data_IF_793831823894
#
_entry.id   IF_793831823894
#
_cell.length_a   1.000
_cell.length_b   1.000
_cell.length_c   1.000
_cell.angle_alpha   90.00
_cell.angle_beta   90.00
_cell.angle_gamma   90.00
#
_symmetry.space_group_name_H-M   'P 1'
#
loop_
_entity.id
_entity.type
_entity.pdbx_description
1 polymer ?
#
# COMPACT_ATOMS: atom_id res chain seq x y z
N UNK A 1 -1.98 10.82 2.55
CA UNK A 1 -1.32 10.01 3.34
C UNK A 1 0.08 9.49 3.06
N UNK A 2 0.83 9.19 4.04
CA UNK A 2 1.56 8.25 3.24
C UNK A 2 1.48 7.03 2.65
N UNK A 3 2.17 6.29 1.65
CA UNK A 3 1.36 4.76 1.08
C UNK A 3 1.42 4.56 1.99
N UNK A 4 2.33 4.08 3.23
CA UNK A 4 2.06 3.21 4.01
C UNK A 4 1.24 3.15 4.89
N UNK A 5 0.75 3.98 5.46
CA UNK A 5 -0.28 4.34 6.13
C UNK A 5 -1.84 4.10 5.03
N UNK A 6 -2.15 4.20 3.96
CA UNK A 6 -2.73 3.89 2.80
C UNK A 6 -3.03 2.30 2.95
N UNK A 7 -1.60 1.75 2.70
CA UNK A 7 -2.07 0.53 2.58
C UNK A 7 -2.30 -0.60 3.99
N UNK A 8 -1.51 0.04 5.01
CA UNK A 8 -2.06 -0.69 6.33
C UNK A 8 -3.78 -0.72 6.17
N UNK A 9 -4.47 0.52 6.18
CA UNK A 9 -5.59 1.08 5.95
C UNK A 9 -6.19 0.36 5.22
N UNK A 10 -6.36 -0.30 3.97
CA UNK A 10 -6.20 -1.01 2.74
C UNK A 10 -6.48 -2.81 3.42
N UNK A 11 -5.22 -3.28 4.19
CA UNK A 11 -5.22 -4.17 4.73
C UNK A 11 -6.26 -4.73 5.47
N UNK A 12 -6.15 -3.78 6.57
CA UNK A 12 -7.67 -3.79 7.12
C UNK A 12 -9.00 -4.11 6.96
N UNK A 13 -9.45 -3.31 5.93
CA UNK A 13 -10.52 -3.19 5.29
C UNK A 13 -10.60 -4.75 4.49
N UNK A 14 -9.90 -5.37 4.01
CA UNK A 14 -9.56 -6.88 3.56
C UNK A 14 -9.74 -7.76 4.31
N UNK A 15 -9.18 -7.46 5.67
CA UNK A 15 -8.90 -8.49 6.86
C UNK A 15 -10.95 -8.44 7.37
N UNK A 16 -11.06 -7.74 7.50
CA UNK A 16 -12.68 -7.19 7.92
C UNK A 16 -13.46 -7.43 7.28
N UNK A 17 -13.56 -7.11 5.80
CA UNK A 17 -15.08 -7.58 4.86
C UNK A 17 -14.66 -8.95 4.51
N UNK A 18 -13.38 -9.76 5.22
CA UNK A 18 -12.76 -11.10 4.56
C UNK A 18 -13.06 -11.07 2.84
N UNK A 19 -12.28 -9.89 2.28
CA UNK A 19 -12.57 -10.42 0.68
C UNK A 19 -11.85 -11.58 0.26
N UNK A 20 -12.44 -11.74 -1.02
CA UNK A 20 -11.99 -12.97 -2.12
C UNK A 20 -10.47 -11.98 -2.54
N UNK A 21 -9.66 -12.98 -2.84
CA UNK A 21 -8.76 -12.29 -3.86
C UNK A 21 -8.86 -11.74 -4.75
N UNK A 22 -9.84 -11.78 -5.65
CA UNK A 22 -10.28 -10.49 -6.69
C UNK A 22 -10.87 -9.03 -5.80
N UNK A 23 -11.65 -9.13 -5.25
CA UNK A 23 -12.01 -7.92 -4.43
C UNK A 23 -10.67 -7.43 -3.57
N UNK A 24 -9.83 -8.39 -2.88
CA UNK A 24 -9.05 -7.79 -2.30
C UNK A 24 -7.90 -7.11 -2.95
N UNK A 25 -7.88 -7.55 -4.51
CA UNK A 25 -7.24 -6.82 -5.08
C UNK A 25 -7.29 -5.39 -5.72
N UNK A 26 -8.58 -5.63 -5.94
CA UNK A 26 -9.85 -4.16 -6.44
C UNK A 26 -9.66 -3.33 -5.49
N UNK A 27 -9.22 -3.76 -4.12
CA UNK A 27 -9.24 -2.98 -2.89
C UNK A 27 -8.06 -2.62 -2.78
N UNK A 28 -7.13 -3.21 -3.10
CA UNK A 28 -5.86 -2.51 -3.54
C UNK A 28 -5.05 -1.69 -4.19
N UNK A 29 -5.74 -1.82 -5.64
CA UNK A 29 -5.68 -0.74 -6.64
C UNK A 29 -6.14 0.56 -6.80
N UNK A 30 -7.31 0.48 -6.03
CA UNK A 30 -8.33 1.43 -6.01
C UNK A 30 -7.87 2.64 -4.59
N UNK A 31 -7.20 1.78 -3.40
CA UNK A 31 -7.00 2.33 -1.95
C UNK A 31 -5.34 2.44 -1.95
N UNK A 32 -4.92 2.04 -3.03
CA UNK A 32 -3.02 2.35 -2.55
C UNK A 32 -2.26 2.33 -4.00
N UNK A 33 -2.19 1.69 -4.97
CA UNK A 33 -1.76 1.87 -6.18
C UNK A 33 -1.89 3.09 -7.45
N UNK A 34 -3.14 3.84 -6.48
CA UNK A 34 -3.62 4.80 -7.23
C UNK A 34 -2.05 6.17 -7.07
N UNK A 35 -1.58 5.51 -5.81
CA UNK A 35 -0.24 6.21 -5.30
C UNK A 35 1.11 6.14 -6.19
N UNK A 36 1.00 5.04 -6.93
CA UNK A 36 2.02 4.80 -7.87
C UNK A 36 1.97 5.92 -8.63
N UNK A 37 1.62 7.21 -9.08
CA UNK A 37 1.75 8.03 -9.71
C UNK A 37 2.86 9.13 -9.12
N UNK A 38 2.91 8.97 -7.74
CA UNK A 38 3.84 9.39 -7.10
C UNK A 38 5.21 9.11 -7.74
N UNK A 39 5.67 7.84 -8.13
CA UNK A 39 6.92 7.82 -8.83
C UNK A 39 6.98 8.78 -10.19
N UNK A 40 5.83 8.41 -10.91
CA UNK A 40 6.03 9.72 -12.27
C UNK A 40 6.44 11.06 -11.30
N UNK A 41 5.53 11.53 -10.61
CA UNK A 41 6.32 12.50 -9.66
C UNK A 41 7.71 13.00 -9.19
N UNK A 42 8.10 11.31 -8.66
CA UNK A 42 9.58 11.46 -8.27
C UNK A 42 10.23 11.52 -9.44
N UNK A 43 10.16 10.98 -10.38
CA UNK A 43 11.03 11.03 -11.92
C UNK A 43 11.15 12.60 -12.10
N UNK A 44 10.28 13.30 -11.93
CA UNK A 44 10.17 14.53 -12.77
C UNK A 44 11.40 15.17 -11.17
N UNK A 45 10.83 15.31 -10.21
CA UNK A 45 11.59 15.70 -9.13
C UNK A 45 13.31 15.33 -8.78
N UNK A 46 13.55 14.17 -9.57
CA UNK A 46 14.40 14.21 -9.61
C UNK A 46 15.40 14.50 -10.34
N UNK A 47 14.97 14.96 -11.81
CA UNK A 47 15.31 15.96 -13.18
C UNK A 47 15.51 17.61 -12.51
N UNK A 48 14.63 17.87 -11.11
CA UNK A 48 14.56 18.99 -10.98
C UNK A 48 15.21 19.48 -10.01
N UNK A 49 15.55 18.78 -9.28
CA UNK A 49 16.22 19.12 -7.32
C UNK A 49 17.03 18.06 -7.21
N UNK A 50 17.47 17.22 -8.22
CA UNK A 50 18.79 16.28 -8.27
C UNK A 50 18.68 15.11 -7.62
N UNK A 51 19.75 14.06 -7.66
CA UNK A 51 19.46 12.51 -6.62
C UNK A 51 19.23 12.44 -5.45
N UNK A 52 20.64 13.98 -4.79
CA UNK A 52 20.94 13.55 -3.47
C UNK A 52 19.85 14.47 -2.70
N UNK A 53 18.24 15.21 -3.30
CA UNK A 53 17.91 15.62 -2.40
C UNK A 53 16.08 14.63 -2.58
N UNK A 54 16.63 13.30 -2.92
CA UNK A 54 15.56 12.41 -2.90
C UNK A 54 14.79 12.10 -1.62
N UNK A 55 15.73 12.12 -1.10
CA UNK A 55 15.30 11.67 0.82
C UNK A 55 15.28 13.28 1.50
N UNK A 56 14.96 14.18 1.15
CA UNK A 56 15.31 15.53 1.83
C UNK A 56 13.84 15.80 1.81
N UNK A 57 12.77 15.72 2.33
CA UNK A 57 11.70 15.97 2.76
C UNK A 57 11.15 17.51 2.05
N UNK A 58 11.97 18.32 3.17
CA UNK A 58 11.85 19.81 3.00
C UNK A 58 11.79 20.26 1.44
N UNK A 59 12.91 19.50 0.57
CA UNK A 59 12.57 19.58 -0.97
C UNK A 59 11.97 19.08 -1.79
N UNK A 60 11.47 17.83 -0.92
CA UNK A 60 10.33 17.72 -1.71
C UNK A 60 8.55 18.40 -1.43
N UNK A 61 8.87 18.99 -0.69
CA UNK A 61 7.25 20.01 -0.43
C UNK A 61 7.67 21.11 -0.61
N UNK A 62 8.53 21.74 -1.16
CA UNK A 62 8.90 22.70 -1.81
C UNK A 62 8.83 23.11 -3.29
N UNK A 63 8.99 21.76 -4.09
CA UNK A 63 9.47 21.73 -5.06
C UNK A 63 8.11 21.83 -6.04
N UNK A 64 8.39 22.82 -6.95
CA UNK A 64 6.94 22.76 -7.77
C UNK A 64 6.77 20.94 -9.00
N UNK A 65 6.38 19.90 -8.38
CA UNK A 65 5.94 19.32 -9.04
C UNK A 65 4.79 18.68 -8.48
N UNK A 66 4.27 17.78 -9.48
CA UNK A 66 2.96 17.21 -9.46
C UNK A 66 3.15 16.22 -9.15
N UNK A 67 2.65 15.81 -7.69
CA UNK A 67 2.78 14.09 -6.67
C UNK A 67 1.93 13.68 -7.25
N UNK A 68 0.35 14.22 -7.26
CA UNK A 68 -0.77 13.46 -7.29
C UNK A 68 -1.29 14.04 -9.05
N UNK A 69 -2.09 12.29 -9.58
CA UNK A 69 -2.96 12.31 -11.02
C UNK A 69 -4.05 12.77 -10.34
N UNK A 70 -4.63 13.02 -11.46
CA UNK A 70 -6.61 13.37 -11.60
C UNK A 70 -6.95 12.22 -10.70
N UNK A 71 -6.41 10.82 -10.05
CA UNK A 71 -7.14 10.11 -9.61
C UNK A 71 -7.52 10.26 -8.09
N UNK A 72 -6.39 11.13 -7.86
CA UNK A 72 -6.54 12.49 -6.46
C UNK A 72 -7.64 13.01 -5.93
N UNK A 73 -8.63 13.53 -7.24
CA UNK A 73 -9.48 13.95 -7.47
C UNK A 73 -10.89 13.56 -6.92
N UNK A 74 -11.82 14.51 -6.64
CA UNK A 74 -13.36 14.00 -6.86
C UNK A 74 -13.83 13.54 -8.40
N UNK A 75 -13.12 14.58 -9.44
CA UNK A 75 -13.74 14.00 -10.62
C UNK A 75 -13.21 12.97 -11.28
N UNK A 76 -12.44 12.13 -10.51
CA UNK A 76 -12.10 11.16 -10.83
C UNK A 76 -13.02 9.33 -10.77
N UNK A 77 -14.34 10.24 -10.31
CA UNK A 77 -15.51 9.56 -9.93
C UNK A 77 -16.05 9.23 -11.47
N UNK A 78 -15.66 10.00 -12.55
CA UNK A 78 -16.16 9.81 -14.31
C UNK A 78 -15.38 8.38 -15.01
N UNK A 79 -14.29 7.97 -14.02
CA UNK A 79 -13.82 7.34 -14.62
C UNK A 79 -13.49 5.98 -13.32
N UNK A 80 -13.66 6.44 -12.22
CA UNK A 80 -13.79 5.21 -10.94
C UNK A 80 -15.23 3.95 -11.44
N UNK A 81 -16.38 5.14 -11.37
CA UNK A 81 -17.54 4.90 -11.52
C UNK A 81 -17.83 3.81 -12.65
N UNK A 82 -17.39 4.23 -14.27
CA UNK A 82 -17.64 2.92 -14.93
C UNK A 82 -16.86 1.82 -14.51
N UNK A 83 -15.92 1.74 -13.92
CA UNK A 83 -15.02 0.33 -13.52
C UNK A 83 -15.77 -0.22 -12.42
N UNK A 84 -16.12 0.58 -11.67
CA UNK A 84 -17.17 -0.26 -10.31
C UNK A 84 -18.38 -0.89 -10.66
N UNK A 85 -18.96 -0.10 -11.95
CA UNK A 85 -19.58 -0.84 -12.82
C UNK A 85 -19.59 -2.16 -13.47
N UNK A 86 -18.47 -2.14 -14.30
CA UNK A 86 -17.81 -3.23 -15.33
C UNK A 86 -17.43 -4.00 -13.88
N UNK A 87 -16.85 -4.01 -12.86
CA UNK A 87 -16.55 -4.95 -11.86
C UNK A 87 -17.75 -5.49 -11.23
N UNK A 88 -19.16 -4.78 -11.36
CA UNK A 88 -20.02 -4.86 -10.53
C UNK A 88 -19.90 -5.03 -9.00
N UNK A 89 -18.93 -4.24 -8.91
CA UNK A 89 -18.59 -4.64 -7.44
C UNK A 89 -18.37 -3.08 -6.95
N UNK A 90 -18.90 -3.07 -5.24
CA UNK A 90 -19.06 -1.08 -4.74
C UNK A 90 -17.24 -1.35 -4.28
N UNK A 91 -16.30 -2.13 -4.14
CA UNK A 91 -15.24 -2.20 -3.32
C UNK A 91 -14.18 -0.60 -3.75
N UNK A 92 -14.34 -1.19 -5.52
CA UNK A 92 -12.89 -0.03 -6.02
C UNK A 92 -13.74 1.43 -5.51
N UNK A 93 -15.22 1.58 -5.33
CA UNK A 93 -15.59 3.14 -4.86
C UNK A 93 -15.54 3.30 -3.39
N UNK A 94 -15.38 2.32 -2.60
CA UNK A 94 -15.16 2.38 -1.29
C UNK A 94 -13.50 2.61 -0.99
N UNK A 95 -12.95 2.21 -1.42
CA UNK A 95 -11.72 1.54 -1.57
C UNK A 95 -11.06 3.26 -2.24
N UNK A 96 -11.22 3.46 -2.95
CA UNK A 96 -11.05 4.68 -3.68
C UNK A 96 -11.65 6.41 -3.07
N UNK A 97 -13.02 5.71 -2.30
CA UNK A 97 -13.24 6.88 -1.40
C UNK A 97 -12.46 7.09 -0.22
N UNK A 98 -11.99 6.20 0.52
CA UNK A 98 -11.46 5.67 1.73
C UNK A 98 -9.96 6.67 1.28
N UNK A 99 -9.50 6.48 0.30
CA UNK A 99 -8.24 6.90 -0.33
C UNK A 99 -8.18 8.51 -0.12
N UNK A 100 -9.23 9.43 -0.89
CA UNK A 100 -9.56 10.59 -1.07
C UNK A 100 -9.70 10.98 0.53
N UNK A 101 -10.67 10.37 1.23
CA UNK A 101 -10.58 10.57 2.82
C UNK A 101 -9.53 10.87 3.48
N UNK A 102 -8.76 9.77 3.37
CA UNK A 102 -7.40 9.80 4.30
C UNK A 102 -6.43 10.86 3.62
N UNK A 103 -6.33 11.44 2.43
CA UNK A 103 -5.89 12.44 1.43
C UNK A 103 -6.41 13.71 2.22
N UNK A 104 -7.10 14.19 2.21
CA UNK A 104 -8.36 14.88 2.68
C UNK A 104 -7.79 15.43 3.96
N UNK A 105 -7.69 14.17 5.19
CA UNK A 105 -7.25 14.49 6.39
C UNK A 105 -6.34 14.66 7.11
N UNK A 106 -5.19 14.23 6.08
CA UNK A 106 -3.69 14.69 6.18
C UNK A 106 -3.51 15.59 5.53
N UNK A 107 -4.31 16.43 4.55
CA UNK A 107 -4.03 18.01 3.89
C UNK A 107 -4.93 18.86 5.02
N UNK A 108 -5.82 18.84 5.45
CA UNK A 108 -6.48 19.49 6.54
C UNK A 108 -6.03 19.38 8.00
N UNK A 109 -5.50 18.70 8.31
CA UNK A 109 -5.74 18.29 9.53
C UNK A 109 -4.60 17.73 10.11
N UNK A 110 -3.24 17.03 9.40
CA UNK A 110 -2.50 16.13 10.24
C UNK A 110 -1.28 16.80 9.68
N UNK A 111 -1.00 17.19 8.47
CA UNK A 111 -0.14 17.86 7.52
C UNK A 111 0.83 16.27 7.45
N UNK A 112 1.67 16.93 6.28
CA UNK A 112 2.07 15.46 5.64
C UNK A 112 3.53 15.04 6.18
N UNK A 113 3.99 14.28 6.68
CA UNK A 113 5.04 13.41 7.19
C UNK A 113 5.00 13.93 8.42
N UNK A 114 4.36 14.46 9.60
CA UNK A 114 3.89 14.99 10.98
C UNK A 114 4.36 13.90 11.74
N UNK A 115 4.57 14.61 13.02
CA UNK A 115 4.41 13.15 13.98
C UNK A 115 2.57 12.74 14.09
N UNK A 116 1.84 13.37 13.71
CA UNK A 116 0.25 13.13 14.00
C UNK A 116 0.00 12.16 12.95
N UNK A 117 0.54 12.43 11.84
CA UNK A 117 0.13 11.07 10.90
C UNK A 117 0.95 10.17 11.43
N UNK A 118 2.03 10.26 11.69
CA UNK A 118 3.27 8.66 12.50
C UNK A 118 2.31 7.95 13.47
N UNK A 119 2.10 8.79 14.55
CA UNK A 119 0.93 8.41 15.67
C UNK A 119 -0.39 7.49 15.18
N UNK A 120 -0.96 8.69 14.08
CA UNK A 120 -2.06 8.07 13.31
C UNK A 120 -2.08 6.25 12.65
N UNK A 121 -0.68 6.29 12.25
CA UNK A 121 0.01 5.29 11.09
C UNK A 121 0.48 4.06 12.14
N UNK A 122 0.74 3.90 13.52
CA UNK A 122 1.14 3.27 14.37
C UNK A 122 -0.43 2.77 15.32
N UNK A 123 -1.28 3.69 15.40
CA UNK A 123 -2.44 3.33 15.82
C UNK A 123 -3.13 2.09 14.96
N UNK A 124 -3.10 2.75 13.16
CA UNK A 124 -3.51 1.87 12.38
C UNK A 124 -3.41 0.49 12.21
N UNK A 125 -1.28 0.41 12.42
CA UNK A 125 -0.57 -0.51 12.10
C UNK A 125 -0.56 -2.04 13.71
N UNK A 126 -1.17 -0.97 14.73
CA UNK A 126 -1.70 -1.78 16.25
C UNK A 126 -2.87 -2.70 15.74
N UNK A 127 -4.16 -1.88 15.19
CA UNK A 127 -5.21 -2.80 14.82
C UNK A 127 -4.71 -3.62 13.74
N UNK A 128 -3.98 -3.81 12.62
CA UNK A 128 -4.12 -4.87 11.92
C UNK A 128 -3.52 -5.91 12.57
N UNK A 129 -2.07 -5.57 13.56
CA UNK A 129 -1.87 -6.61 14.20
C UNK A 129 -2.57 -7.49 15.25
N UNK A 130 -3.54 -6.71 15.88
CA UNK A 130 -3.77 -7.68 16.80
C UNK A 130 -4.94 -8.54 16.17
N UNK A 131 -5.70 -7.75 14.74
CA UNK A 131 -6.44 -8.17 14.33
C UNK A 131 -5.94 -9.51 13.29
N UNK A 132 -4.59 -9.49 13.10
CA UNK A 132 -3.92 -10.62 12.50
C UNK A 132 -3.32 -11.49 13.82
N UNK A 133 -3.14 -11.03 14.75
CA UNK A 133 -3.14 -12.05 15.85
C UNK A 133 -4.07 -12.55 16.67
N UNK A 134 -5.09 -12.27 16.30
CA UNK A 134 -7.03 -13.04 16.86
C UNK A 134 -6.90 -14.00 15.74
N UNK A 135 -6.66 -13.91 14.29
CA UNK A 135 -6.99 -14.66 13.47
C UNK A 135 -6.07 -15.76 13.65
N UNK A 136 -4.66 -15.81 13.70
CA UNK A 136 -3.60 -16.44 13.99
C UNK A 136 -3.88 -17.46 14.96
N UNK A 137 -4.31 -16.92 16.60
CA UNK A 137 -4.73 -17.70 17.45
C UNK A 137 -6.30 -18.51 17.40
N UNK A 138 -7.25 -18.32 16.60
CA UNK A 138 -8.36 -18.91 16.01
C UNK A 138 -8.18 -19.88 15.19
N UNK A 139 -7.10 -19.87 14.52
CA UNK A 139 -6.75 -21.11 13.82
C UNK A 139 -5.59 -22.11 14.30
N UNK A 140 -4.55 -21.36 15.16
CA UNK A 140 -3.98 -22.27 15.31
C UNK A 140 -3.71 -22.97 16.99
N UNK A 141 -4.41 -21.92 17.91
CA UNK A 141 -4.90 -21.89 19.60
C UNK A 141 -3.33 -21.11 19.81
N UNK A 142 -2.34 -21.39 19.63
CA UNK A 142 -1.06 -20.51 19.95
C UNK A 142 -1.81 -18.21 19.75
N UNK A 143 -1.32 -17.78 21.01
CA UNK A 143 -1.60 -16.69 21.41
C UNK A 143 0.06 -15.58 21.13
N UNK A 144 1.16 -16.43 21.26
CA UNK A 144 1.94 -15.73 21.16
C UNK A 144 2.50 -14.74 20.15
N UNK A 145 3.24 -13.52 20.22
CA UNK A 145 3.63 -12.78 19.01
C UNK A 145 4.46 -13.26 18.32
N UNK A 146 5.63 -14.28 18.98
CA UNK A 146 6.45 -15.17 18.42
C UNK A 146 6.17 -15.92 17.20
N UNK A 147 5.09 -16.70 17.87
CA UNK A 147 4.37 -17.62 16.61
C UNK A 147 3.91 -16.68 15.58
N UNK A 148 3.13 -15.57 15.58
CA UNK A 148 2.74 -14.97 14.73
C UNK A 148 3.51 -14.58 13.98
N UNK A 149 4.99 -14.07 14.20
CA UNK A 149 6.12 -13.32 13.45
C UNK A 149 6.58 -14.28 12.84
N UNK A 150 6.55 -15.72 12.77
CA UNK A 150 7.10 -16.87 12.28
C UNK A 150 6.22 -17.43 11.51
N UNK A 151 4.99 -17.57 11.57
CA UNK A 151 3.74 -18.12 10.44
C UNK A 151 3.76 -17.44 9.65
N UNK A 152 3.98 -15.37 9.75
CA UNK A 152 3.90 -14.47 8.94
C UNK A 152 5.26 -14.36 7.73
N UNK A 153 6.03 -15.00 8.48
CA UNK A 153 7.31 -14.32 7.85
C UNK A 153 7.63 -16.12 6.59
N UNK A 154 7.20 -17.36 7.38
CA UNK A 154 7.15 -18.12 6.51
C UNK A 154 6.17 -18.12 5.23
N UNK A 155 4.85 -17.53 5.57
CA UNK A 155 4.08 -17.40 4.57
C UNK A 155 4.12 -16.59 3.37
N UNK A 156 5.25 -15.48 3.68
CA UNK A 156 5.68 -14.45 2.73
C UNK A 156 6.83 -15.31 2.29
N UNK A 157 7.73 -15.94 2.88
CA UNK A 157 9.06 -16.38 2.31
C UNK A 157 8.08 -17.37 0.84
N UNK A 158 6.69 -18.12 1.32
CA UNK A 158 6.39 -18.74 0.51
C UNK A 158 5.42 -17.79 -0.52
N UNK A 159 4.88 -17.33 -0.50
CA UNK A 159 4.75 -16.47 -1.84
C UNK A 159 5.37 -16.19 -2.38
N UNK A 160 6.46 -15.08 -1.81
CA UNK A 160 7.64 -14.79 -2.57
C UNK A 160 8.31 -15.59 -2.94
N UNK A 161 8.27 -16.79 -3.03
CA UNK A 161 8.96 -17.63 -3.77
C UNK A 161 7.80 -18.68 -4.62
N UNK A 162 7.06 -18.35 -4.36
CA UNK A 162 5.71 -18.56 -5.50
C UNK A 162 5.25 -17.79 -6.81
N UNK A 163 6.43 -16.98 -6.51
CA UNK A 163 6.16 -15.21 -7.66
C UNK A 163 6.91 -15.86 -9.02
N UNK A 164 5.84 -16.22 -10.59
CA UNK A 164 6.73 -16.61 -11.52
C UNK A 164 7.79 -15.94 -11.67
N UNK A 165 7.88 -14.47 -11.46
CA UNK A 165 9.10 -13.32 -11.92
C UNK A 165 10.13 -13.77 -11.36
N UNK A 166 10.29 -14.14 -10.10
CA UNK A 166 11.64 -14.41 -9.46
C UNK A 166 11.82 -15.96 -9.46
N UNK A 167 10.91 -16.89 -9.53
CA UNK A 167 11.13 -18.13 -10.31
C UNK A 167 12.01 -18.38 -11.78
N UNK A 168 11.63 -17.23 -12.60
CA UNK A 168 12.08 -16.99 -13.66
C UNK A 168 13.33 -15.93 -13.58
N UNK A 169 13.70 -15.05 -12.68
CA UNK A 169 15.02 -14.60 -12.44
C UNK A 169 15.64 -15.40 -12.04
N UNK A 170 15.38 -16.76 -10.99
CA UNK A 170 16.57 -17.47 -10.33
C UNK A 170 16.79 -18.58 -11.41
N UNK A 171 15.78 -18.81 -12.40
CA UNK A 171 16.38 -19.69 -13.88
C UNK A 171 17.32 -18.56 -14.57
N UNK A 172 17.51 -17.60 -14.36
CA UNK A 172 18.62 -17.04 -15.30
C UNK A 172 19.68 -16.33 -14.43
N UNK A 173 19.72 -16.92 -13.31
CA UNK A 173 21.27 -16.62 -12.66
C UNK A 173 21.50 -17.51 -12.21
N UNK A 174 20.72 -18.97 -11.82
CA UNK A 174 21.01 -20.36 -11.46
C UNK A 174 22.31 -20.84 -12.76
N UNK A 175 22.69 -20.62 -13.81
CA UNK A 175 23.70 -20.81 -14.59
C UNK A 175 24.88 -20.35 -14.32
N UNK A 176 24.90 -19.09 -13.84
CA UNK A 176 25.71 -18.60 -13.45
C UNK A 176 26.59 -18.77 -12.07
N UNK A 177 26.00 -19.54 -11.45
CA UNK A 177 26.67 -20.12 -9.80
C UNK A 177 27.24 -21.19 -10.36
N UNK A 178 27.98 -21.58 -11.31
CA UNK A 178 29.01 -22.84 -11.69
C UNK A 178 29.95 -21.98 -12.12
N UNK A 179 30.24 -20.94 -12.09
CA UNK A 179 31.28 -20.13 -12.65
C UNK A 179 32.27 -20.05 -11.33
N UNK A 180 32.25 -20.12 -10.57
CA UNK A 180 33.07 -20.67 -9.27
C UNK A 180 33.40 -21.64 -8.65
#
# INVERSE_FOLDING_TARGET
MLATTHLLFALILIGWFGLDRKAAFATLLFGVLIDIDHVLGMAEFVTKEGLENTLNLQAALSSDVQWKSLLHSPQAILFVAPVVLGFRMVLPLVAWGAHLLMDFVQTNYLGIGSPAEMFLMGVIALILLQMRRAEFSANTGDTSMRGLFVHETMRTLTLVGSLPVLRSVKRWIAPLGNLW
#
